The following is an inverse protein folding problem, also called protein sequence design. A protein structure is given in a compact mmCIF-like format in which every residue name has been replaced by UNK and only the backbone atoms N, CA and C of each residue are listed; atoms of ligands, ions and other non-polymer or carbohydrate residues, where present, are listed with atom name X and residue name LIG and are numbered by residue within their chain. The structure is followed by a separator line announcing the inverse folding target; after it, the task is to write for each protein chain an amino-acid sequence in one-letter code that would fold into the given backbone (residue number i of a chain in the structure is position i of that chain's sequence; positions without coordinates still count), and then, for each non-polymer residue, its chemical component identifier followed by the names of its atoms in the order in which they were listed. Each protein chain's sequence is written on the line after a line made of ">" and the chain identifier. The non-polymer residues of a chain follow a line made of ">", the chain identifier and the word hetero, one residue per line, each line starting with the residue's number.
data_IF_765880814857
#
_entry.id   IF_765880814857
#
_cell.length_a   1.000
_cell.length_b   1.000
_cell.length_c   1.000
_cell.angle_alpha   90.00
_cell.angle_beta   90.00
_cell.angle_gamma   90.00
#
_symmetry.space_group_name_H-M   'P 1'
#
loop_
_entity.id
_entity.type
_entity.pdbx_description
1 polymer ?
#
# COMPACT_ATOMS: atom_id res chain seq x y z
N UNK A 1 4.75 -19.25 0.53
CA UNK A 1 3.89 -17.48 0.20
C UNK A 1 4.55 -17.00 0.60
N UNK A 2 5.27 -16.42 1.69
CA UNK A 2 5.94 -15.37 1.79
C UNK A 2 7.12 -15.16 1.03
N UNK A 3 8.15 -15.50 0.50
CA UNK A 3 9.03 -15.40 -0.30
C UNK A 3 8.33 -14.82 -1.33
N UNK A 4 7.17 -15.56 -1.94
CA UNK A 4 6.82 -14.75 -2.98
C UNK A 4 6.04 -13.79 -3.23
N UNK A 5 5.49 -13.28 -1.82
CA UNK A 5 5.32 -11.87 -1.30
C UNK A 5 6.36 -10.99 -1.18
N UNK A 6 7.64 -11.42 -0.35
CA UNK A 6 8.42 -10.06 -0.73
C UNK A 6 9.43 -9.80 -1.81
N UNK A 7 9.50 -11.03 -3.03
CA UNK A 7 10.20 -10.82 -4.23
C UNK A 7 9.40 -9.52 -5.13
N UNK A 8 7.46 -10.41 -4.99
CA UNK A 8 6.85 -9.66 -6.01
C UNK A 8 6.96 -7.90 -5.19
N UNK A 9 6.98 -7.87 -4.03
CA UNK A 9 7.06 -6.19 -3.28
C UNK A 9 8.52 -5.34 -3.27
N UNK A 10 9.47 -6.36 -2.83
CA UNK A 10 10.76 -5.39 -2.93
C UNK A 10 12.13 -5.91 -3.25
N UNK A 11 11.97 -7.22 -4.10
CA UNK A 11 12.76 -7.50 -4.93
C UNK A 11 12.21 -6.97 -6.08
N UNK A 12 11.07 -6.92 -6.51
CA UNK A 12 10.69 -6.11 -7.83
C UNK A 12 10.75 -4.08 -7.66
N UNK A 13 10.67 -4.31 -6.79
CA UNK A 13 10.86 -2.68 -6.54
C UNK A 13 12.46 -2.22 -6.80
N UNK A 14 13.69 -3.19 -6.41
CA UNK A 14 14.82 -2.63 -7.03
C UNK A 14 14.64 -2.85 -8.58
N UNK A 15 13.99 -4.18 -8.90
CA UNK A 15 14.05 -4.20 -10.15
C UNK A 15 13.12 -3.06 -10.86
N UNK A 16 12.31 -2.39 -10.77
CA UNK A 16 11.77 -1.88 -11.20
C UNK A 16 12.50 0.12 -11.67
N UNK A 17 13.58 -0.21 -10.86
CA UNK A 17 14.48 1.00 -11.03
C UNK A 17 15.21 1.23 -12.40
N UNK A 18 15.45 0.17 -12.94
CA UNK A 18 16.05 0.02 -14.83
C UNK A 18 14.77 0.52 -15.50
N UNK A 19 13.53 0.65 -15.47
CA UNK A 19 12.75 0.80 -16.16
C UNK A 19 11.95 2.38 -16.33
N UNK A 20 12.61 3.19 -14.96
CA UNK A 20 12.34 4.43 -14.43
C UNK A 20 13.99 4.92 -13.66
N UNK A 21 15.06 5.06 -14.63
CA UNK A 21 16.19 5.45 -13.43
C UNK A 21 16.24 6.82 -13.25
N UNK A 22 15.68 7.95 -14.22
CA UNK A 22 15.45 8.78 -13.58
C UNK A 22 14.69 9.39 -12.70
N UNK A 23 14.08 8.68 -12.56
CA UNK A 23 12.90 8.67 -11.55
C UNK A 23 13.50 8.45 -9.92
N UNK A 24 14.20 7.06 -10.12
CA UNK A 24 14.22 5.99 -9.10
C UNK A 24 15.71 5.96 -8.36
N UNK A 25 16.60 6.35 -9.13
CA UNK A 25 18.20 5.89 -8.96
C UNK A 25 18.74 6.66 -8.20
N UNK A 26 17.79 7.97 -7.78
CA UNK A 26 18.64 8.59 -7.04
C UNK A 26 18.03 8.12 -5.60
N UNK A 27 17.23 7.68 -5.19
CA UNK A 27 16.94 6.55 -3.74
C UNK A 27 17.25 5.44 -3.55
N UNK A 28 18.02 4.36 -4.53
CA UNK A 28 18.12 3.26 -4.24
C UNK A 28 18.75 2.72 -3.10
N UNK A 29 19.71 3.60 -2.73
CA UNK A 29 20.30 3.32 -1.12
C UNK A 29 18.84 3.11 0.08
N UNK A 30 17.22 4.19 0.01
CA UNK A 30 16.41 3.91 0.52
C UNK A 30 15.68 2.52 0.01
N UNK A 31 15.54 2.22 -1.89
CA UNK A 31 15.00 1.22 -1.53
C UNK A 31 15.38 -0.59 -0.90
N UNK A 32 17.02 -0.31 -1.49
CA UNK A 32 17.68 -1.27 -0.56
C UNK A 32 17.43 -1.78 0.94
N UNK A 33 17.66 -0.77 1.46
CA UNK A 33 17.51 -0.58 2.65
C UNK A 33 15.94 -1.01 3.51
N UNK A 34 14.83 -0.87 2.43
CA UNK A 34 13.53 -1.29 2.44
C UNK A 34 13.10 -2.35 2.51
N UNK A 35 13.78 -3.17 1.61
CA UNK A 35 14.13 -4.41 1.07
C UNK A 35 14.54 -5.69 2.23
N UNK A 36 15.51 -4.90 2.52
CA UNK A 36 16.31 -5.43 3.88
C UNK A 36 15.70 -5.73 4.93
N UNK A 37 14.71 -4.45 5.13
CA UNK A 37 13.82 -4.31 6.53
C UNK A 37 12.92 -5.56 6.44
N UNK A 38 12.13 -5.59 4.87
CA UNK A 38 11.38 -6.31 4.40
C UNK A 38 11.78 -7.93 4.74
N UNK A 39 12.89 -8.26 4.38
CA UNK A 39 13.57 -9.57 4.55
C UNK A 39 13.87 -9.96 6.04
N UNK A 40 14.35 -8.98 7.24
CA UNK A 40 14.47 -8.74 8.00
C UNK A 40 13.02 -9.89 8.62
N UNK A 41 11.81 -9.02 8.80
CA UNK A 41 10.42 -9.39 8.70
C UNK A 41 9.97 -10.28 8.35
N UNK A 42 10.41 -11.18 7.59
CA UNK A 42 10.31 -12.50 7.35
C UNK A 42 11.02 -13.43 8.26
N UNK A 43 11.53 -13.21 8.80
CA UNK A 43 12.09 -13.88 10.36
C UNK A 43 11.66 -13.72 11.47
N UNK A 44 11.47 -12.86 11.87
CA UNK A 44 10.22 -12.33 13.27
C UNK A 44 9.35 -13.43 13.63
N UNK A 45 9.60 -13.97 14.85
CA UNK A 45 8.62 -14.84 15.52
C UNK A 45 7.85 -14.05 16.47
N UNK A 46 8.11 -12.94 16.75
CA UNK A 46 7.21 -12.66 18.04
C UNK A 46 5.92 -11.76 17.34
N UNK A 47 4.95 -11.87 18.25
CA UNK A 47 3.71 -11.44 17.80
C UNK A 47 3.30 -10.05 18.34
N UNK A 48 3.34 -9.36 17.84
CA UNK A 48 2.35 -7.59 18.27
C UNK A 48 1.17 -7.06 17.31
N UNK A 49 1.08 -5.89 18.47
CA UNK A 49 0.30 -5.28 17.86
C UNK A 49 0.19 -5.17 16.15
N UNK A 50 1.59 -4.80 15.52
CA UNK A 50 1.66 -4.93 13.98
C UNK A 50 2.16 -6.18 13.05
N UNK A 51 2.36 -7.08 13.98
CA UNK A 51 2.94 -8.53 13.11
C UNK A 51 1.91 -9.62 13.78
N UNK A 52 1.48 -10.38 12.51
CA UNK A 52 0.78 -10.84 12.85
C UNK A 52 -0.21 -12.02 11.77
N UNK A 53 -1.65 -12.69 11.85
CA UNK A 53 -1.99 -12.98 10.60
C UNK A 53 -2.81 -11.80 10.07
N UNK A 54 -1.83 -12.20 8.38
CA UNK A 54 -2.15 -11.09 7.39
C UNK A 54 -3.45 -12.09 6.27
N UNK A 55 -3.79 -11.23 5.13
CA UNK A 55 -4.88 -11.90 4.15
C UNK A 55 -3.63 -12.62 3.41
N UNK A 56 -2.31 -10.97 2.93
CA UNK A 56 -1.45 -11.48 2.31
C UNK A 56 -1.46 -10.77 0.54
N UNK A 57 -2.83 -11.10 0.38
CA UNK A 57 -3.20 -10.53 -0.72
C UNK A 57 -4.39 -9.46 -0.85
N UNK A 58 -4.49 -8.53 0.38
CA UNK A 58 -5.34 -7.76 0.69
C UNK A 58 -6.04 -6.27 -0.46
N UNK A 59 -6.68 -6.82 -1.68
CA UNK A 59 -7.00 -5.33 -2.68
C UNK A 59 -8.41 -5.61 -2.95
N UNK A 60 -8.98 -4.97 -3.70
CA UNK A 60 -10.40 -5.01 -3.72
C UNK A 60 -11.09 -5.49 -4.36
N UNK A 61 -10.48 -6.57 -5.36
CA UNK A 61 -11.15 -7.77 -6.19
C UNK A 61 -11.80 -9.16 -5.08
N UNK A 62 -10.69 -9.07 -3.91
CA UNK A 62 -10.79 -10.13 -2.99
C UNK A 62 -12.25 -9.29 -1.70
N UNK A 63 -13.01 -8.42 -2.11
CA UNK A 63 -14.02 -8.25 -1.24
C UNK A 63 -15.14 -8.37 -1.75
N UNK A 64 -16.01 -9.01 -1.14
CA UNK A 64 -17.07 -8.73 -2.43
C UNK A 64 -18.40 -8.18 -1.23
N UNK A 65 -19.43 -8.08 -1.95
CA UNK A 65 -20.35 -7.02 -2.02
C UNK A 65 -21.73 -7.62 -2.57
N UNK A 66 -22.50 -7.18 -1.26
CA UNK A 66 -24.03 -7.90 -1.75
C UNK A 66 -24.84 -6.98 -2.93
N UNK A 67 -24.85 -7.58 -4.06
CA UNK A 67 -25.71 -6.76 -5.23
C UNK A 67 -26.78 -5.93 -5.01
N UNK A 68 -27.12 -5.21 -3.97
CA UNK A 68 -27.83 -4.45 -3.42
C UNK A 68 -27.45 -2.82 -3.35
N UNK A 69 -28.66 -1.97 -3.34
CA UNK A 69 -27.93 -0.58 -3.42
C UNK A 69 -27.62 -0.46 -1.66
N UNK A 70 -26.56 0.49 -1.38
CA UNK A 70 -25.97 0.73 -0.40
C UNK A 70 -27.01 2.01 0.34
N UNK A 71 -27.16 1.61 1.63
CA UNK A 71 -28.23 2.90 1.68
C UNK A 71 -27.85 3.01 3.38
N UNK A 72 -28.07 3.84 3.95
CA UNK A 72 -27.60 4.12 5.36
C UNK A 72 -28.30 3.68 6.60
N UNK A 73 -29.41 3.08 6.27
CA UNK A 73 -30.39 2.34 6.86
C UNK A 73 -29.54 0.77 7.72
N UNK A 74 -28.97 0.30 7.11
CA UNK A 74 -28.03 -0.91 7.61
C UNK A 74 -26.51 -1.13 7.14
N UNK A 75 -25.71 -1.66 8.23
CA UNK A 75 -24.39 -2.18 7.74
C UNK A 75 -24.47 -2.72 6.64
N UNK A 76 -23.53 -2.51 5.35
CA UNK A 76 -23.23 -3.58 4.23
C UNK A 76 -22.50 -4.56 4.72
N UNK A 77 -22.85 -5.87 4.81
CA UNK A 77 -21.67 -7.08 5.13
C UNK A 77 -21.30 -7.02 3.71
N UNK A 78 -20.27 -7.01 4.46
CA UNK A 78 -18.71 -7.65 3.07
C UNK A 78 -17.93 -8.49 3.30
N UNK A 79 -17.99 -9.32 2.66
CA UNK A 79 -16.99 -10.57 2.70
C UNK A 79 -15.61 -10.76 2.17
N UNK A 80 -14.21 -10.67 2.84
CA UNK A 80 -13.25 -11.47 2.08
C UNK A 80 -12.63 -12.74 1.95
N UNK A 81 -12.72 -12.77 0.83
CA UNK A 81 -12.35 -14.01 -0.21
C UNK A 81 -10.52 -14.23 -0.78
N UNK A 82 -10.32 -15.50 -0.97
CA UNK A 82 -8.92 -15.88 -1.45
C UNK A 82 -8.21 -15.81 -0.80
N UNK A 83 -7.86 -16.54 0.61
CA UNK A 83 -7.14 -16.33 1.51
C UNK A 83 -5.96 -17.41 1.47
N UNK A 84 -5.53 -17.66 0.03
CA UNK A 84 -4.05 -18.40 -0.50
C UNK A 84 -2.80 -18.07 -0.25
N UNK A 85 -3.05 -16.45 0.13
CA UNK A 85 -1.97 -15.96 0.51
C UNK A 85 -1.45 -15.31 1.59
N UNK A 86 -2.51 -15.90 2.65
CA UNK A 86 -2.29 -15.97 4.30
C UNK A 86 -1.34 -16.50 4.98
N UNK A 87 -0.72 -15.83 5.76
CA UNK A 87 0.36 -15.99 6.53
C UNK A 87 0.24 -15.04 7.46
N UNK A 88 1.78 -15.24 8.74
CA UNK A 88 2.47 -14.31 9.56
C UNK A 88 3.38 -13.43 8.82
N UNK A 89 3.16 -11.59 9.29
CA UNK A 89 3.94 -10.87 8.31
C UNK A 89 3.27 -9.36 9.07
N UNK A 90 3.87 -8.32 8.64
CA UNK A 90 3.61 -7.23 9.09
C UNK A 90 1.84 -6.83 8.52
N UNK A 91 1.15 -6.23 9.08
CA UNK A 91 0.03 -5.11 9.37
C UNK A 91 -0.10 -4.31 8.19
N UNK A 92 0.61 -3.66 8.31
CA UNK A 92 1.02 -2.89 7.19
C UNK A 92 1.12 -3.03 5.60
N UNK A 93 1.61 -4.27 5.09
CA UNK A 93 1.42 -5.22 4.04
C UNK A 93 -0.27 -4.94 3.66
N UNK A 94 -1.51 -5.79 4.28
CA UNK A 94 -2.94 -5.51 4.13
C UNK A 94 -3.24 -4.21 3.94
N UNK A 95 -3.06 -3.28 4.58
CA UNK A 95 -3.08 -1.70 4.64
C UNK A 95 -2.38 -1.18 3.48
N UNK A 96 -1.11 -1.43 3.30
CA UNK A 96 -0.47 -0.46 2.11
C UNK A 96 -0.97 -1.25 0.58
N UNK A 97 -1.56 -2.56 0.47
CA UNK A 97 -2.11 -2.89 -0.98
C UNK A 97 -3.45 -2.55 -1.02
N UNK A 98 -4.33 -2.62 -0.24
CA UNK A 98 -5.84 -1.89 -0.28
C UNK A 98 -5.82 -0.28 -0.22
N UNK A 99 -5.06 0.42 0.49
CA UNK A 99 -4.77 1.72 0.17
C UNK A 99 -4.38 2.41 -0.91
N UNK A 100 -3.38 1.58 -1.62
CA UNK A 100 -2.85 1.63 -2.82
C UNK A 100 -4.00 1.49 -3.86
N UNK A 101 -4.29 0.60 -4.46
CA UNK A 101 -5.55 0.06 -5.05
C UNK A 101 -6.61 0.59 -5.40
N UNK A 102 -7.18 1.56 -3.97
CA UNK A 102 -7.95 1.98 -3.56
C UNK A 102 -7.46 3.96 -4.47
N UNK A 103 -6.33 3.93 -4.19
CA UNK A 103 -5.53 5.27 -4.60
C UNK A 103 -5.45 4.90 -6.19
N UNK A 104 -5.36 4.26 -6.71
CA UNK A 104 -4.83 4.18 -8.21
C UNK A 104 -6.44 4.94 -9.27
N UNK A 105 -7.80 4.38 -8.42
CA UNK A 105 -8.67 5.27 -9.16
C UNK A 105 -8.53 6.37 -9.19
N UNK A 106 -7.85 7.27 -8.43
CA UNK A 106 -7.66 8.37 -7.65
C UNK A 106 -6.76 8.71 -9.26
N UNK A 107 -5.19 8.55 -8.54
CA UNK A 107 -4.36 8.60 -9.99
C UNK A 107 -4.61 8.45 -11.25
N UNK A 108 -5.42 7.45 -11.70
CA UNK A 108 -5.48 7.31 -13.15
C UNK A 108 -7.14 7.28 -13.48
N UNK A 109 -7.76 7.48 -12.64
CA UNK A 109 -9.25 7.97 -12.77
C UNK A 109 -9.39 9.25 -12.60
N UNK A 110 -8.74 10.24 -11.98
CA UNK A 110 -9.58 11.18 -11.52
C UNK A 110 -10.76 10.48 -10.44
N UNK A 111 -10.77 9.40 -9.54
CA UNK A 111 -12.13 9.12 -9.27
C UNK A 111 -12.09 9.36 -7.46
N UNK A 112 -12.64 10.68 -6.90
CA UNK A 112 -12.59 10.93 -5.13
C UNK A 112 -12.91 9.41 -4.62
N UNK A 113 -14.18 8.32 -5.04
CA UNK A 113 -14.30 7.43 -4.06
C UNK A 113 -13.22 6.63 -3.83
N UNK A 114 -11.99 6.61 -4.11
CA UNK A 114 -11.66 5.77 -3.43
C UNK A 114 -10.50 6.24 -2.30
N UNK A 115 -10.28 7.73 -2.43
CA UNK A 115 -9.86 8.23 -1.40
C UNK A 115 -10.85 8.25 0.01
N UNK A 116 -12.43 8.64 -0.72
CA UNK A 116 -13.28 8.59 0.49
C UNK A 116 -13.05 7.28 1.45
N UNK A 117 -12.92 6.06 0.36
CA UNK A 117 -13.10 4.56 0.96
C UNK A 117 -11.89 4.81 1.67
N UNK A 118 -10.98 4.85 1.64
CA UNK A 118 -9.38 4.73 2.06
C UNK A 118 -9.83 5.58 3.38
N UNK A 119 -10.07 6.90 3.72
CA UNK A 119 -10.98 7.77 5.03
C UNK A 119 -11.70 6.63 5.74
N UNK A 120 -12.57 5.92 5.23
CA UNK A 120 -13.87 5.35 6.12
C UNK A 120 -13.30 3.62 6.25
N UNK A 121 -11.99 3.48 5.26
CA UNK A 121 -11.41 2.42 5.99
C UNK A 121 -10.59 2.19 7.00
N UNK A 122 -9.48 3.17 7.41
CA UNK A 122 -8.53 3.83 8.08
C UNK A 122 -9.35 4.30 9.55
N UNK A 123 -10.58 4.59 9.52
CA UNK A 123 -11.71 5.13 10.62
C UNK A 123 -11.73 4.11 11.30
N UNK A 124 -11.84 2.47 10.39
CA UNK A 124 -12.46 1.42 10.76
C UNK A 124 -11.99 0.87 11.57
N UNK A 125 -10.65 0.95 11.23
CA UNK A 125 -9.51 0.10 11.92
C UNK A 125 -8.48 0.96 12.97
N UNK A 126 -9.31 1.98 13.43
CA UNK A 126 -8.69 3.07 14.03
C UNK A 126 -7.54 3.56 14.02
N UNK A 127 -6.97 4.45 14.98
CA UNK A 127 -5.76 5.15 15.45
C UNK A 127 -4.42 4.06 15.31
N UNK A 128 -3.76 4.39 14.28
CA UNK A 128 -2.44 3.57 14.01
C UNK A 128 -1.33 3.92 15.08
N UNK A 129 -0.41 2.77 15.10
CA UNK A 129 0.63 3.30 15.80
C UNK A 129 1.41 3.81 14.98
N UNK A 130 2.37 5.04 14.37
CA UNK A 130 3.28 5.62 13.79
C UNK A 130 3.98 4.66 13.20
N UNK A 131 4.80 4.09 14.00
CA UNK A 131 5.65 3.09 13.14
C UNK A 131 4.79 2.37 11.79
N UNK A 132 3.57 1.61 12.44
CA UNK A 132 2.69 1.28 11.33
C UNK A 132 2.22 2.24 10.28
N UNK A 133 1.64 3.33 10.61
CA UNK A 133 1.36 4.33 9.52
C UNK A 133 2.61 4.36 8.70
N UNK A 134 3.54 5.28 9.35
CA UNK A 134 4.95 4.98 7.79
C UNK A 134 5.17 3.65 7.03
N UNK A 135 5.38 2.42 7.89
CA UNK A 135 5.30 1.51 7.39
C UNK A 135 4.23 0.57 6.71
N UNK A 136 2.81 1.05 6.49
CA UNK A 136 1.71 1.56 5.69
C UNK A 136 2.12 1.99 4.70
N UNK A 137 2.53 3.53 4.83
CA UNK A 137 2.77 4.20 3.79
C UNK A 137 3.84 4.07 2.45
N UNK A 138 4.87 3.32 3.19
CA UNK A 138 6.39 3.06 2.32
C UNK A 138 5.54 1.62 1.58
N UNK A 139 4.93 1.02 1.91
CA UNK A 139 4.34 -0.15 1.43
C UNK A 139 3.45 0.05 0.08
N UNK A 140 2.36 1.07 0.39
CA UNK A 140 1.92 1.93 -0.50
C UNK A 140 2.42 2.51 -1.76
N UNK A 141 3.38 2.72 -1.56
CA UNK A 141 4.92 3.85 -2.33
C UNK A 141 5.29 2.74 -3.13
N UNK A 142 5.53 1.97 -2.76
CA UNK A 142 6.28 0.20 -2.74
C UNK A 142 5.07 -0.52 -4.74
N UNK A 143 3.52 0.08 -3.85
CA UNK A 143 2.30 -1.36 -4.72
C UNK A 143 2.44 -0.21 -5.85
N UNK A 144 2.72 1.08 -5.61
CA UNK A 144 2.11 1.84 -6.62
C UNK A 144 3.86 2.21 -7.61
N UNK A 145 4.95 1.80 -7.21
CA UNK A 145 6.18 1.81 -8.52
C UNK A 145 5.85 0.41 -9.13
N UNK A 146 5.60 -0.63 -8.25
CA UNK A 146 5.84 -1.72 -8.73
C UNK A 146 4.72 -2.51 -9.87
N UNK A 147 3.23 -2.18 -9.12
CA UNK A 147 2.33 -2.09 -9.69
C UNK A 147 1.08 -0.97 -10.58
N UNK A 148 0.97 -0.57 -9.96
CA UNK A 148 0.29 0.92 -10.81
C UNK A 148 1.39 1.12 -11.94
N UNK A 149 3.05 0.82 -12.29
CA UNK A 149 3.39 1.00 -13.34
C UNK A 149 3.34 0.11 -14.45
N UNK A 150 2.93 -0.75 -14.07
CA UNK A 150 2.27 -2.36 -15.00
C UNK A 150 1.57 -2.99 -15.73
N UNK A 151 0.46 -2.30 -14.99
CA UNK A 151 -0.90 -2.57 -15.38
C UNK A 151 -1.22 -2.46 -17.11
N UNK A 152 -1.06 -3.07 -17.60
CA UNK A 152 -1.42 -2.20 -18.87
C UNK A 152 -2.89 -1.66 -19.03
N UNK A 153 -3.57 -0.48 -19.77
CA UNK A 153 -4.32 0.14 -20.21
C UNK A 153 -5.25 1.12 -19.23
N UNK A 154 -4.18 1.33 -17.65
CA UNK A 154 -4.88 1.87 -16.85
C UNK A 154 -4.62 3.21 -17.02
N UNK A 155 -3.39 3.57 -17.01
CA UNK A 155 -2.50 5.40 -17.79
C UNK A 155 -2.28 5.73 -18.80
N UNK A 156 -2.01 6.33 -19.35
CA UNK A 156 -1.06 7.21 -20.16
C UNK A 156 0.31 7.13 -19.42
N UNK A 157 1.55 7.42 -20.68
CA UNK A 157 2.94 7.07 -19.49
C UNK A 157 3.23 8.85 -19.21
N UNK A 158 2.66 9.25 -18.87
CA UNK A 158 2.82 10.35 -18.46
C UNK A 158 2.44 10.35 -16.78
N UNK A 159 0.75 9.51 -17.27
CA UNK A 159 0.06 9.12 -15.43
C UNK A 159 0.98 7.97 -14.57
N UNK A 160 1.94 7.62 -15.64
CA UNK A 160 2.47 6.29 -15.19
C UNK A 160 3.74 7.06 -14.39
N UNK A 161 4.43 7.97 -15.29
CA UNK A 161 5.71 8.60 -14.58
C UNK A 161 5.15 9.37 -13.29
N UNK A 162 4.12 9.88 -13.16
CA UNK A 162 3.32 10.64 -11.91
C UNK A 162 2.97 9.70 -10.53
N UNK A 163 2.69 8.40 -11.18
CA UNK A 163 2.44 7.41 -9.92
C UNK A 163 3.79 6.97 -9.46
N UNK A 164 4.94 6.57 -10.37
CA UNK A 164 6.02 6.25 -9.92
C UNK A 164 7.00 7.48 -9.06
N UNK A 165 6.86 8.60 -9.23
CA UNK A 165 7.30 9.86 -8.58
C UNK A 165 6.51 9.59 -7.25
N UNK A 166 5.39 9.89 -7.49
CA UNK A 166 4.64 9.63 -6.05
C UNK A 166 5.10 8.57 -4.94
N UNK A 167 4.52 7.31 -5.50
CA UNK A 167 5.12 6.04 -5.02
C UNK A 167 6.58 5.98 -4.18
N UNK A 168 7.53 6.69 -5.09
CA UNK A 168 8.89 6.77 -4.43
C UNK A 168 8.85 8.16 -3.37
N UNK A 169 7.80 8.95 -3.60
CA UNK A 169 7.86 10.18 -2.58
C UNK A 169 7.31 9.53 -1.52
N UNK A 170 6.04 8.70 -1.17
CA UNK A 170 5.95 8.20 -0.29
C UNK A 170 6.76 7.22 0.25
N UNK A 171 7.57 5.93 -0.22
CA UNK A 171 8.93 5.69 0.08
C UNK A 171 9.63 6.16 0.70
N UNK A 172 10.13 7.48 0.30
CA UNK A 172 11.43 8.16 0.79
C UNK A 172 10.78 9.04 2.47
N UNK A 173 9.73 9.30 1.99
CA UNK A 173 9.18 10.39 3.20
C UNK A 173 8.82 9.52 4.59
N UNK A 174 8.12 8.13 4.08
CA UNK A 174 7.66 7.15 5.08
C UNK A 174 9.23 6.59 5.45
N UNK A 175 10.16 6.53 5.12
CA UNK A 175 11.38 5.73 5.15
C UNK A 175 11.99 6.60 6.52
N UNK A 176 12.14 8.34 6.22
CA UNK A 176 12.37 9.09 7.08
C UNK A 176 11.42 9.79 7.80
N UNK A 177 10.63 8.75 8.35
CA UNK A 177 9.28 9.50 9.37
C UNK A 177 9.16 11.04 9.17
N UNK A 178 8.80 11.53 8.01
CA UNK A 178 8.56 13.20 7.61
C UNK A 178 7.12 13.23 7.87
N UNK A 179 6.07 13.34 9.06
CA UNK A 179 5.11 13.19 9.46
C UNK A 179 4.53 14.57 8.61
N UNK A 180 5.45 15.49 8.69
CA UNK A 180 4.89 17.06 8.06
C UNK A 180 4.06 17.22 6.43
N UNK A 181 5.16 15.60 5.72
CA UNK A 181 5.29 15.64 4.20
C UNK A 181 3.74 15.22 4.07
N UNK A 182 3.46 14.35 4.98
CA UNK A 182 1.99 13.50 5.08
C UNK A 182 0.40 14.36 5.34
N UNK A 183 0.99 15.70 6.33
CA UNK A 183 0.05 16.19 7.35
C UNK A 183 -0.79 17.03 5.82
N UNK A 184 -0.07 17.38 4.57
CA UNK A 184 -0.70 18.33 3.70
C UNK A 184 -1.36 17.20 2.44
N UNK A 185 -0.91 15.85 2.60
CA UNK A 185 -1.54 14.84 1.51
C UNK A 185 -2.43 14.05 1.58
N UNK A 186 -2.89 13.39 0.62
CA UNK A 186 -4.19 12.90 0.52
C UNK A 186 -4.06 11.83 1.37
N UNK A 187 -3.20 11.39 1.59
CA UNK A 187 -2.94 10.00 3.09
C UNK A 187 -3.11 10.69 3.92
N UNK A 188 -2.62 11.69 4.58
CA UNK A 188 -2.95 12.38 5.94
C UNK A 188 -3.79 11.57 6.95
N UNK A 189 -4.73 10.87 6.32
CA UNK A 189 -5.46 9.94 7.28
C UNK A 189 -4.78 8.87 8.00
N UNK A 190 -3.94 8.51 7.69
CA UNK A 190 -3.18 7.34 7.90
C UNK A 190 -1.94 7.40 9.26
N UNK A 191 -2.19 9.24 9.46
CA UNK A 191 -1.76 10.07 10.55
C UNK A 191 -2.48 10.44 11.67
N UNK A 192 -3.64 10.35 11.61
CA UNK A 192 -4.68 11.04 11.98
C UNK A 192 -4.97 9.55 13.45
N UNK A 193 -4.83 10.18 14.61
CA UNK A 193 -4.62 9.92 16.23
C UNK A 193 -5.00 10.06 17.17
#
# INVERSE_FOLDING_TARGET
>A
MKDLKFWVNYTMLLDTIKDFPDLLEGNRDIFEKIRDLAAAELEQQSHDNGYGVIHGDFWTGNVLLPNVPLTDQSPTTMFIVDWEMSQIGSRALDLGQMIAELYETKLFKNVDGGVWIIQGFLEGYGALEDEIAFRTAIHVGVHLICWGSRVPGWGTQKQIEEVVKLGRDLVVHGWRKNQAWFAEGTLSCLFKG
#
